data_IF_992696272650
#
_entry.id   IF_992696272650
#
_cell.length_a   1.000
_cell.length_b   1.000
_cell.length_c   1.000
_cell.angle_alpha   90.00
_cell.angle_beta   90.00
_cell.angle_gamma   90.00
#
_symmetry.space_group_name_H-M   'P 1'
#
loop_
_entity.id
_entity.type
_entity.pdbx_description
1 polymer ?
#
# COMPACT_ATOMS: atom_id res chain seq x y z
N UNK A 1 -6.92 0.44 -11.79
CA UNK A 1 -6.60 -1.37 -12.11
C UNK A 1 -7.63 -2.02 -11.80
N UNK A 2 -8.22 -2.92 -12.81
CA UNK A 2 -9.71 -3.83 -12.70
C UNK A 2 -9.68 -4.54 -11.04
N UNK A 3 -10.72 -4.73 -10.97
CA UNK A 3 -10.97 -5.78 -9.96
C UNK A 3 -10.60 -7.25 -10.45
N UNK A 4 -10.78 -8.30 -9.32
CA UNK A 4 -10.28 -9.59 -10.16
C UNK A 4 -12.26 -9.88 -11.47
N UNK A 5 -11.92 -11.19 -11.85
CA UNK A 5 -13.17 -11.10 -12.27
C UNK A 5 -13.79 -12.75 -11.21
N UNK A 6 -15.49 -12.30 -11.64
CA UNK A 6 -16.33 -12.99 -10.49
C UNK A 6 -16.28 -13.77 -10.75
N UNK A 7 -17.00 -15.25 -9.86
CA UNK A 7 -16.90 -16.44 -9.95
C UNK A 7 -18.33 -16.72 -10.61
N UNK A 8 -18.66 -17.48 -11.45
CA UNK A 8 -19.75 -18.13 -12.19
C UNK A 8 -20.86 -18.39 -10.96
N UNK A 9 -22.32 -17.72 -11.48
CA UNK A 9 -23.19 -17.97 -10.47
C UNK A 9 -23.94 -17.01 -10.72
N UNK A 10 -25.29 -17.05 -9.89
CA UNK A 10 -26.49 -15.80 -9.97
C UNK A 10 -26.10 -15.00 -9.20
N UNK A 11 -26.07 -13.74 -9.48
CA UNK A 11 -26.17 -11.98 -9.10
C UNK A 11 -27.11 -11.48 -9.32
N UNK A 12 -27.29 -10.78 -8.40
CA UNK A 12 -28.40 -9.31 -8.63
C UNK A 12 -27.60 -8.23 -8.50
N UNK A 13 -27.85 -7.30 -9.39
CA UNK A 13 -27.88 -5.62 -9.71
C UNK A 13 -28.68 -5.14 -8.87
N UNK A 14 -28.42 -4.60 -7.75
CA UNK A 14 -29.57 -3.50 -7.29
C UNK A 14 -29.35 -2.00 -7.74
N UNK A 15 -30.36 -1.10 -8.45
CA UNK A 15 -30.14 0.30 -8.38
C UNK A 15 -30.73 1.24 -6.99
N UNK A 16 -29.74 1.71 -6.46
CA UNK A 16 -30.32 2.67 -5.18
C UNK A 16 -29.87 3.94 -5.38
N UNK A 17 -31.18 4.97 -5.22
CA UNK A 17 -31.22 6.42 -5.20
C UNK A 17 -31.62 6.58 -3.78
N UNK A 18 -30.92 7.45 -3.45
CA UNK A 18 -31.41 8.32 -1.69
C UNK A 18 -31.47 7.11 -0.90
N UNK A 19 -30.09 6.30 -0.94
CA UNK A 19 -30.19 5.20 -0.24
C UNK A 19 -31.40 4.20 0.05
N UNK A 20 -32.16 4.02 -1.01
CA UNK A 20 -33.66 3.27 -1.09
C UNK A 20 -33.37 2.86 -2.36
N UNK A 21 -33.68 1.28 -2.36
CA UNK A 21 -33.42 0.42 -3.30
C UNK A 21 -35.08 0.61 -4.16
N UNK A 22 -34.32 1.32 -5.45
CA UNK A 22 -35.47 1.57 -6.62
C UNK A 22 -36.09 0.40 -7.63
N UNK A 23 -34.94 -0.11 -8.17
CA UNK A 23 -34.24 -1.43 -9.05
C UNK A 23 -33.79 -2.28 -8.32
N UNK A 24 -34.69 -3.69 -9.04
CA UNK A 24 -33.05 -5.33 -8.94
C UNK A 24 -33.46 -6.07 -10.22
N UNK A 25 -32.62 -6.21 -10.25
CA UNK A 25 -32.62 -7.61 -11.67
C UNK A 25 -31.58 -8.30 -11.05
N UNK A 26 -31.64 -10.11 -11.70
CA UNK A 26 -30.66 -10.77 -11.21
C UNK A 26 -30.57 -11.48 -12.97
N UNK A 27 -29.22 -12.06 -12.88
CA UNK A 27 -28.69 -12.44 -13.75
C UNK A 27 -27.17 -13.63 -13.90
N UNK A 28 -27.23 -14.64 -14.34
CA UNK A 28 -26.32 -15.51 -14.45
C UNK A 28 -25.05 -14.88 -15.13
N UNK A 29 -24.25 -15.41 -13.98
CA UNK A 29 -22.70 -15.63 -15.30
C UNK A 29 -22.34 -16.57 -15.22
N UNK A 30 -21.97 -17.13 -16.48
CA UNK A 30 -21.40 -18.29 -16.81
C UNK A 30 -19.77 -18.02 -17.19
N UNK A 31 -18.92 -19.14 -16.98
CA UNK A 31 -17.72 -18.97 -17.59
C UNK A 31 -17.84 -19.55 -18.75
N UNK A 32 -16.29 -19.14 -19.50
CA UNK A 32 -16.17 -19.17 -21.20
C UNK A 32 -16.14 -21.02 -21.30
N UNK A 33 -17.35 -21.11 -21.52
CA UNK A 33 -17.69 -22.78 -22.49
C UNK A 33 -16.59 -23.45 -23.20
N UNK A 34 -15.55 -22.79 -23.68
CA UNK A 34 -14.44 -23.56 -24.57
C UNK A 34 -13.48 -23.47 -23.15
N UNK A 35 -12.82 -22.78 -22.23
CA UNK A 35 -12.13 -23.50 -20.96
C UNK A 35 -12.74 -24.25 -20.10
N UNK A 36 -11.84 -24.92 -20.01
CA UNK A 36 -12.02 -26.35 -19.59
C UNK A 36 -11.36 -25.89 -18.11
N UNK A 37 -12.10 -25.38 -17.17
CA UNK A 37 -11.17 -25.46 -16.00
C UNK A 37 -12.04 -26.06 -14.71
N UNK A 38 -11.09 -26.70 -13.77
CA UNK A 38 -11.71 -27.36 -12.61
C UNK A 38 -12.36 -26.39 -11.45
N UNK A 39 -13.53 -26.22 -10.97
CA UNK A 39 -13.99 -25.31 -10.03
C UNK A 39 -12.82 -24.55 -9.04
N UNK A 40 -12.18 -25.88 -8.08
CA UNK A 40 -11.23 -25.68 -6.99
C UNK A 40 -10.15 -25.17 -8.02
N UNK A 41 -10.02 -24.93 -8.96
CA UNK A 41 -9.12 -24.20 -9.44
C UNK A 41 -9.06 -22.63 -9.80
N UNK A 42 -10.21 -22.49 -9.95
CA UNK A 42 -11.28 -21.30 -10.43
C UNK A 42 -11.31 -20.40 -9.30
N UNK A 43 -11.66 -21.00 -7.96
CA UNK A 43 -11.91 -20.64 -6.92
C UNK A 43 -10.56 -20.29 -6.24
N UNK A 44 -9.13 -21.22 -6.23
CA UNK A 44 -7.93 -20.75 -5.60
C UNK A 44 -7.72 -19.29 -6.82
N UNK A 45 -7.84 -19.39 -7.95
CA UNK A 45 -7.42 -18.31 -8.56
C UNK A 45 -8.55 -17.02 -7.80
N UNK A 46 -9.03 -17.33 -7.88
CA UNK A 46 -10.25 -15.69 -7.56
C UNK A 46 -9.86 -15.25 -5.86
N UNK A 47 -9.69 -16.53 -5.34
CA UNK A 47 -9.09 -16.05 -4.01
C UNK A 47 -7.70 -15.62 -3.66
N UNK A 48 -7.03 -15.93 -4.39
CA UNK A 48 -5.52 -15.11 -4.66
C UNK A 48 -5.78 -13.63 -5.00
N UNK A 49 -6.37 -13.35 -6.35
CA UNK A 49 -6.56 -12.34 -6.75
C UNK A 49 -7.20 -11.32 -6.13
N UNK A 50 -8.06 -11.83 -5.00
CA UNK A 50 -9.37 -10.61 -4.29
C UNK A 50 -8.65 -10.64 -2.90
N UNK A 51 -7.54 -11.53 -2.25
CA UNK A 51 -6.28 -11.14 -1.52
C UNK A 51 -5.79 -10.14 -2.08
N UNK A 52 -4.81 -10.54 -3.18
CA UNK A 52 -3.92 -9.39 -3.72
C UNK A 52 -5.04 -7.70 -3.63
N UNK A 53 -6.16 -7.74 -4.48
CA UNK A 53 -6.90 -6.80 -4.92
C UNK A 53 -7.07 -6.13 -3.62
N UNK A 54 -7.58 -7.01 -2.21
CA UNK A 54 -7.62 -6.37 -0.84
C UNK A 54 -5.86 -5.43 -0.41
N UNK A 55 -5.09 -6.10 -0.79
CA UNK A 55 -3.64 -5.90 -0.85
C UNK A 55 -3.50 -4.27 -0.99
N UNK A 56 -3.85 -4.09 -2.42
CA UNK A 56 -3.61 -3.23 -2.95
C UNK A 56 -4.89 -1.78 -2.44
N UNK A 57 -5.98 -2.04 -2.26
CA UNK A 57 -6.60 -1.07 -1.58
C UNK A 57 -5.49 -0.96 -0.75
N UNK A 58 -5.34 -1.91 0.71
CA UNK A 58 -4.21 -1.51 1.45
C UNK A 58 -3.31 -0.56 1.30
N UNK A 59 -2.61 -0.69 0.52
CA UNK A 59 -1.38 0.01 0.08
C UNK A 59 -1.96 1.04 -0.20
N UNK A 60 -3.01 1.45 -1.32
CA UNK A 60 -3.35 2.62 -2.13
C UNK A 60 -3.84 3.53 -0.97
N UNK A 61 -4.57 2.53 0.25
CA UNK A 61 -4.81 3.93 1.70
C UNK A 61 -3.73 4.55 2.68
N UNK A 62 -2.70 3.92 2.91
CA UNK A 62 -1.37 4.07 3.02
C UNK A 62 -0.12 4.54 2.54
N UNK A 63 -0.46 4.50 1.39
CA UNK A 63 1.03 5.33 0.03
C UNK A 63 -0.12 6.81 0.64
N UNK A 64 -1.19 6.82 0.32
CA UNK A 64 -2.02 8.22 0.42
C UNK A 64 -1.33 9.27 1.66
N UNK A 65 -1.53 8.84 2.81
CA UNK A 65 -0.66 8.98 4.17
C UNK A 65 0.49 9.25 4.21
N UNK A 66 1.77 8.21 3.28
CA UNK A 66 2.68 8.53 3.16
C UNK A 66 3.05 9.68 2.07
N UNK A 67 2.49 10.19 0.86
CA UNK A 67 2.88 11.10 0.24
C UNK A 67 2.02 12.70 1.27
N UNK A 68 1.33 12.43 1.71
CA UNK A 68 1.02 13.37 2.68
C UNK A 68 1.78 14.08 3.91
N UNK A 69 2.07 13.11 4.03
CA UNK A 69 3.88 13.63 5.08
C UNK A 69 4.85 13.70 4.17
N UNK A 70 5.63 13.03 3.14
CA UNK A 70 6.50 13.50 1.64
C UNK A 70 5.86 15.52 1.69
N UNK A 71 4.88 15.28 1.13
CA UNK A 71 4.70 16.76 0.84
C UNK A 71 5.04 18.00 2.07
N UNK A 72 4.52 17.26 3.09
CA UNK A 72 4.58 18.40 4.34
C UNK A 72 6.16 18.50 5.13
N UNK A 73 7.10 17.49 4.49
CA UNK A 73 8.37 17.41 4.98
C UNK A 73 9.03 18.20 4.01
N UNK A 74 8.40 18.34 2.47
CA UNK A 74 9.18 19.16 1.70
C UNK A 74 8.89 20.59 1.47
N UNK A 75 7.74 20.65 2.17
CA UNK A 75 7.14 21.99 2.17
C UNK A 75 8.03 23.08 3.07
N UNK A 76 8.02 22.34 4.56
CA UNK A 76 8.91 22.64 5.94
C UNK A 76 10.38 22.88 5.22
N UNK A 77 11.13 22.03 4.43
CA UNK A 77 12.08 22.15 4.16
C UNK A 77 12.24 23.55 2.77
N UNK A 78 11.40 23.76 2.13
CA UNK A 78 11.30 24.93 1.34
C UNK A 78 11.07 26.23 2.31
N UNK A 79 10.55 26.03 3.34
CA UNK A 79 10.40 27.35 4.00
C UNK A 79 11.62 27.74 4.67
N UNK A 80 12.16 26.62 5.57
CA UNK A 80 13.42 26.85 6.22
C UNK A 80 14.87 27.22 5.52
N UNK A 81 14.70 26.55 4.45
CA UNK A 81 15.58 27.23 3.01
C UNK A 81 15.32 28.93 2.55
N UNK A 82 13.72 29.56 2.92
CA UNK A 82 14.03 30.79 2.46
C UNK A 82 14.16 31.77 3.60
N UNK A 83 13.70 30.66 4.98
CA UNK A 83 13.98 31.48 5.82
C UNK A 83 15.57 32.00 6.69
N UNK A 84 16.15 32.76 6.59
CA UNK A 84 17.43 33.23 7.34
C UNK A 84 17.69 32.83 8.33
N UNK A 85 16.61 33.52 8.91
CA UNK A 85 16.71 33.11 10.86
C UNK A 85 15.92 32.01 11.58
N UNK A 86 15.80 31.46 10.57
CA UNK A 86 15.41 29.74 10.98
C UNK A 86 16.82 29.15 11.92
N UNK A 87 16.35 28.38 13.46
CA UNK A 87 17.47 27.75 13.78
C UNK A 87 18.32 26.98 12.85
N UNK A 88 19.62 26.58 13.08
CA UNK A 88 20.21 25.73 12.57
C UNK A 88 20.39 24.40 13.28
N UNK A 89 19.61 24.47 14.22
CA UNK A 89 19.13 23.52 15.22
C UNK A 89 17.68 22.47 14.83
N UNK A 90 16.77 23.57 14.36
CA UNK A 90 16.03 22.94 13.49
C UNK A 90 15.74 22.31 12.21
N UNK A 91 16.75 23.25 11.20
CA UNK A 91 17.28 22.64 10.02
C UNK A 91 17.77 21.25 9.93
N UNK A 92 18.43 21.03 10.92
CA UNK A 92 19.60 19.62 11.28
C UNK A 92 18.37 18.25 11.55
N UNK A 93 17.52 18.69 12.34
CA UNK A 93 16.25 18.16 13.04
C UNK A 93 15.74 17.85 11.43
N UNK A 94 15.15 18.46 10.79
CA UNK A 94 14.03 18.10 9.53
C UNK A 94 15.15 17.34 8.46
N UNK A 95 16.28 17.63 8.43
CA UNK A 95 17.20 17.23 7.60
C UNK A 95 17.18 15.60 7.95
N UNK A 96 17.24 15.31 9.03
CA UNK A 96 17.70 14.12 9.76
C UNK A 96 16.18 13.09 9.80
N UNK A 97 15.16 13.70 10.20
CA UNK A 97 13.70 13.12 9.68
C UNK A 97 13.82 13.05 8.18
N UNK A 98 13.41 13.53 7.29
CA UNK A 98 14.09 13.45 5.81
C UNK A 98 14.97 12.38 5.70
N UNK A 99 16.01 11.89 6.17
CA UNK A 99 16.94 10.93 6.30
C UNK A 99 16.44 9.63 6.45
N UNK A 100 15.45 9.84 7.69
CA UNK A 100 14.90 8.74 8.47
C UNK A 100 13.45 8.74 7.71
N UNK A 101 12.85 9.48 6.92
CA UNK A 101 11.67 9.15 6.17
C UNK A 101 11.77 8.21 4.86
N UNK A 102 13.25 8.55 4.59
CA UNK A 102 13.34 8.32 2.89
C UNK A 102 13.31 6.65 2.46
N UNK A 103 13.77 5.94 3.34
CA UNK A 103 13.37 4.43 2.72
C UNK A 103 12.08 3.98 3.17
N UNK A 104 11.25 4.88 3.72
CA UNK A 104 9.71 4.44 4.44
C UNK A 104 9.68 5.02 2.92
N UNK A 105 9.66 6.14 2.66
CA UNK A 105 8.83 6.54 1.09
C UNK A 105 9.26 5.94 -0.06
N UNK A 106 10.21 5.13 0.07
CA UNK A 106 11.11 4.25 -0.98
C UNK A 106 9.70 3.15 -1.11
N UNK A 107 9.85 2.33 -0.14
CA UNK A 107 8.92 1.23 -0.06
C UNK A 107 7.30 1.29 -1.12
N UNK A 108 7.08 3.04 -0.47
CA UNK A 108 5.73 3.33 -1.70
C UNK A 108 5.65 4.05 -2.87
N UNK A 109 7.01 3.71 -3.15
CA UNK A 109 7.60 4.54 -4.64
C UNK A 109 7.71 6.32 -4.50
N UNK A 110 7.78 6.22 -3.33
CA UNK A 110 7.69 8.08 -3.02
C UNK A 110 9.01 8.60 -3.12
N UNK A 111 9.34 9.80 -3.50
CA UNK A 111 10.38 10.44 -3.45
C UNK A 111 11.47 9.62 -4.11
N UNK A 112 11.59 9.10 -5.00
CA UNK A 112 12.32 8.00 -5.67
C UNK A 112 12.67 8.89 -7.43
N UNK A 113 14.08 8.30 -7.56
CA UNK A 113 14.18 9.18 -8.77
C UNK A 113 13.65 8.54 -9.74
N UNK A 114 13.40 9.59 -10.81
CA UNK A 114 12.50 9.18 -11.85
C UNK A 114 13.21 8.22 -12.82
N UNK A 115 13.06 6.72 -12.88
CA UNK A 115 13.42 5.19 -13.59
C UNK A 115 13.92 6.25 -15.07
N UNK A 116 13.16 6.61 -15.57
CA UNK A 116 13.31 6.84 -16.83
C UNK A 116 14.43 8.08 -17.22
N UNK A 117 14.83 8.87 -16.51
CA UNK A 117 16.16 9.84 -16.31
C UNK A 117 17.15 9.10 -15.54
N UNK A 118 17.33 8.13 -14.47
CA UNK A 118 18.07 7.72 -14.25
C UNK A 118 18.75 6.16 -14.81
N UNK A 119 17.54 5.77 -15.45
CA UNK A 119 18.17 4.56 -16.06
C UNK A 119 17.71 3.42 -15.07
N UNK A 120 17.58 3.59 -13.78
CA UNK A 120 17.25 2.69 -12.59
C UNK A 120 16.23 2.00 -12.51
N UNK A 121 15.56 1.42 -13.37
CA UNK A 121 14.36 0.27 -12.64
C UNK A 121 14.05 -0.96 -11.78
N UNK A 122 15.66 -0.67 -11.22
CA UNK A 122 15.59 -1.70 -10.08
C UNK A 122 14.90 -1.52 -8.48
N UNK A 123 15.28 0.00 -8.48
CA UNK A 123 14.49 0.45 -7.45
C UNK A 123 12.53 0.97 -7.38
N UNK A 124 12.26 0.89 -9.01
CA UNK A 124 10.64 1.21 -9.40
C UNK A 124 10.57 -0.12 -9.20
N UNK A 125 10.93 -1.48 -9.58
CA UNK A 125 10.70 -2.99 -9.68
C UNK A 125 10.37 -3.79 -8.38
N UNK A 126 11.07 -3.05 -7.30
CA UNK A 126 11.16 -3.76 -5.80
C UNK A 126 10.65 -2.62 -5.21
N UNK A 127 9.11 -1.48 -5.61
CA UNK A 127 8.04 -0.63 -5.20
C UNK A 127 7.42 -2.08 -4.78
N UNK A 128 6.77 -1.70 -3.42
CA UNK A 128 5.24 -2.74 -3.27
C UNK A 128 3.94 -2.62 -4.04
N UNK A 129 3.61 -1.45 -4.51
CA UNK A 129 2.32 -1.37 -5.57
C UNK A 129 3.20 -1.98 -6.94
N UNK A 130 3.89 -2.52 -7.59
CA UNK A 130 4.77 -3.28 -8.76
C UNK A 130 4.57 -4.42 -8.42
N UNK A 131 5.22 -5.13 -7.01
CA UNK A 131 5.10 -6.41 -6.49
C UNK A 131 3.69 -6.93 -6.80
N UNK A 132 2.52 -6.14 -6.02
CA UNK A 132 1.27 -6.47 -6.06
C UNK A 132 0.51 -6.55 -7.27
N UNK A 133 0.65 -5.77 -8.18
CA UNK A 133 -0.27 -5.94 -9.09
C UNK A 133 0.26 -6.47 -10.11
N UNK A 134 1.90 -7.13 -10.37
CA UNK A 134 2.44 -7.98 -11.08
C UNK A 134 2.12 -9.31 -10.76
N UNK A 135 1.91 -9.83 -9.42
CA UNK A 135 1.96 -10.93 -9.14
C UNK A 135 0.02 -11.06 -9.19
N UNK A 136 -0.84 -9.87 -9.21
CA UNK A 136 -1.78 -10.11 -9.52
C UNK A 136 -2.38 -9.92 -10.81
N UNK A 137 -1.65 -9.34 -11.53
CA UNK A 137 -1.68 -9.66 -13.05
C UNK A 137 -1.40 -10.93 -13.87
N UNK A 138 -0.20 -11.48 -12.79
CA UNK A 138 -0.32 -12.54 -13.28
C UNK A 138 -0.73 -14.03 -13.26
N UNK A 139 -1.55 -13.61 -11.86
CA UNK A 139 -2.51 -14.89 -11.88
C UNK A 139 -3.48 -14.82 -12.08
N UNK A 140 -3.96 -13.17 -13.01
CA UNK A 140 -5.46 -12.80 -14.05
C UNK A 140 -4.90 -13.32 -15.14
N UNK A 141 -4.15 -13.30 -15.68
CA UNK A 141 -3.44 -13.15 -17.03
C UNK A 141 -3.85 -15.21 -17.56
N UNK A 142 -4.21 -15.30 -16.62
CA UNK A 142 -4.28 -17.25 -17.23
C UNK A 142 -5.59 -18.20 -16.43
N UNK A 143 -6.50 -18.75 -17.03
CA UNK A 143 -7.14 -19.38 -16.69
C UNK A 143 -6.73 -20.92 -15.89
N UNK A 144 -5.60 -20.94 -15.41
CA UNK A 144 -4.72 -22.25 -15.14
C UNK A 144 -4.86 -21.65 -13.12
N UNK A 145 -5.18 -22.81 -12.75
CA UNK A 145 -4.56 -23.11 -11.01
C UNK A 145 -3.03 -22.00 -10.69
N UNK A 146 -3.13 -21.13 -10.41
CA UNK A 146 -1.88 -20.33 -9.53
C UNK A 146 -0.82 -20.72 -9.34
N UNK A 147 0.81 -20.51 -10.18
CA UNK A 147 1.44 -21.40 -9.22
C UNK A 147 2.07 -21.65 -8.19
N UNK A 148 2.87 -22.61 -7.90
CA UNK A 148 3.39 -22.43 -6.42
C UNK A 148 4.16 -21.32 -6.54
N UNK A 149 4.95 -20.64 -6.90
CA UNK A 149 5.92 -19.40 -6.68
C UNK A 149 5.27 -18.28 -6.21
N UNK A 150 3.74 -18.08 -7.66
CA UNK A 150 3.32 -16.98 -7.40
C UNK A 150 2.37 -17.19 -5.88
N UNK A 151 1.39 -18.81 -4.94
CA UNK A 151 1.29 -18.68 -3.76
C UNK A 151 2.38 -18.42 -2.86
N UNK A 152 3.27 -18.65 -3.05
CA UNK A 152 4.66 -17.84 -1.98
C UNK A 152 4.76 -16.83 -2.14
N UNK A 153 4.59 -16.07 -2.98
CA UNK A 153 5.16 -14.77 -3.04
C UNK A 153 3.81 -13.86 -2.41
N UNK A 154 2.48 -14.43 -2.54
CA UNK A 154 1.20 -13.60 -1.58
C UNK A 154 1.65 -13.51 -0.52
N UNK A 155 2.23 -14.79 0.45
CA UNK A 155 2.10 -14.06 1.89
C UNK A 155 3.70 -13.15 2.13
N UNK A 156 4.47 -13.00 1.03
CA UNK A 156 5.64 -12.02 1.41
C UNK A 156 5.14 -11.10 1.71
N UNK A 157 4.65 -10.67 -0.08
CA UNK A 157 4.06 -9.39 -0.66
C UNK A 157 3.27 -8.77 0.59
N UNK A 158 2.17 -9.74 1.09
CA UNK A 158 1.69 -9.17 2.58
C UNK A 158 2.43 -8.38 3.76
N UNK A 159 3.41 -9.57 3.99
CA UNK A 159 4.15 -9.36 5.15
C UNK A 159 5.31 -7.99 4.96
N UNK A 160 5.59 -7.78 3.63
CA UNK A 160 5.86 -6.27 3.16
C UNK A 160 5.57 -5.56 3.43
N UNK A 161 4.36 -5.31 3.10
CA UNK A 161 3.32 -4.61 3.06
C UNK A 161 2.57 -3.93 4.52
N UNK A 162 2.86 -4.79 5.28
CA UNK A 162 2.43 -4.80 6.95
C UNK A 162 3.85 -4.23 7.78
N UNK A 163 4.69 -4.72 7.23
CA UNK A 163 5.91 -3.81 7.73
C UNK A 163 6.21 -2.32 7.33
N UNK A 164 6.06 -2.36 6.10
CA UNK A 164 6.50 -0.70 5.40
C UNK A 164 4.87 -0.06 6.33
N UNK A 165 3.81 -0.73 6.41
CA UNK A 165 2.81 -0.07 6.99
C UNK A 165 3.24 0.15 8.44
N UNK A 166 3.86 -0.35 9.33
CA UNK A 166 4.42 -0.49 10.50
C UNK A 166 5.24 0.65 10.67
N UNK A 167 6.38 0.73 9.55
CA UNK A 167 7.52 1.89 9.33
C UNK A 167 6.92 3.32 8.99
N UNK A 168 6.19 3.37 8.45
CA UNK A 168 5.15 4.60 8.24
C UNK A 168 4.63 5.10 9.50
N UNK A 169 3.88 4.24 10.39
CA UNK A 169 3.18 4.31 11.34
C UNK A 169 4.33 4.98 12.76
N UNK A 170 5.29 4.59 12.27
CA UNK A 170 6.56 4.56 13.99
C UNK A 170 7.38 6.14 13.12
N UNK A 171 7.43 6.58 11.98
CA UNK A 171 7.92 7.85 11.84
C UNK A 171 6.94 8.69 11.54
N UNK A 172 5.66 8.94 11.62
CA UNK A 172 4.84 9.83 12.05
C UNK A 172 4.77 10.22 13.67
N UNK A 173 4.76 9.15 14.25
CA UNK A 173 4.51 9.22 15.98
C UNK A 173 6.34 10.33 16.32
N UNK A 174 7.50 9.95 15.21
CA UNK A 174 7.98 10.81 15.88
C UNK A 174 8.63 12.43 15.20
N UNK A 175 7.09 12.75 14.49
CA UNK A 175 7.33 14.14 14.28
C UNK A 175 7.13 15.18 15.44
N UNK A 176 8.11 16.11 15.54
CA UNK A 176 7.85 17.28 16.57
C UNK A 176 6.69 17.82 16.38
N UNK A 177 5.43 18.07 17.70
CA UNK A 177 4.37 18.70 17.15
C UNK A 177 3.14 18.34 16.75
N UNK A 178 3.19 16.98 16.48
CA UNK A 178 1.72 16.41 16.43
C UNK A 178 1.31 15.73 17.79
N UNK A 179 0.38 15.84 18.09
CA UNK A 179 -0.65 15.68 19.24
C UNK A 179 -0.20 14.01 19.18
N UNK A 180 0.79 13.56 20.25
CA UNK A 180 0.60 12.11 20.12
C UNK A 180 -0.64 11.19 20.17
N UNK A 181 -0.89 10.84 19.57
CA UNK A 181 -2.41 10.19 19.10
C UNK A 181 -2.14 8.33 20.47
N UNK A 182 -2.15 9.13 21.80
CA UNK A 182 -2.32 8.34 22.86
C UNK A 182 -2.66 7.11 22.46
N UNK A 183 -3.00 6.56 22.23
CA UNK A 183 -3.62 5.43 21.83
C UNK A 183 -3.24 4.11 20.88
N UNK A 184 -2.82 4.71 19.91
CA UNK A 184 -1.86 3.63 18.75
C UNK A 184 -0.71 3.44 19.01
N UNK A 185 -0.03 4.37 19.93
CA UNK A 185 1.73 4.00 20.11
C UNK A 185 1.64 2.12 20.62
N UNK A 186 0.68 1.61 21.79
CA UNK A 186 0.76 1.25 22.19
C UNK A 186 1.05 -0.49 21.89
N UNK A 187 0.60 -0.69 20.66
CA UNK A 187 0.30 -1.45 20.00
C UNK A 187 2.06 -2.14 19.09
N UNK A 188 2.18 -0.81 18.74
CA UNK A 188 3.75 -0.90 18.08
C UNK A 188 5.25 -1.02 18.43
N UNK A 189 5.46 -2.22 17.81
CA UNK A 189 7.17 -2.45 18.13
C UNK A 189 7.93 -1.17 18.21
N UNK A 190 7.43 0.06 17.55
CA UNK A 190 8.67 1.11 17.81
C UNK A 190 8.41 2.18 18.95
N UNK A 191 7.15 1.82 19.36
CA UNK A 191 6.80 2.76 21.18
C UNK A 191 8.02 2.28 21.67
N UNK A 192 7.94 0.57 22.49
CA UNK A 192 8.97 0.17 23.35
C UNK A 192 10.44 1.08 23.05
N UNK A 193 10.62 1.43 22.14
CA UNK A 193 11.99 1.98 21.80
C UNK A 193 12.52 3.17 21.63
N UNK A 194 11.14 3.94 21.73
CA UNK A 194 11.37 5.47 22.27
C UNK A 194 11.41 6.21 24.05
N UNK A 195 11.02 5.11 24.90
CA UNK A 195 11.17 4.94 26.19
C UNK A 195 11.93 4.64 26.79
N UNK A 196 13.14 3.94 26.14
CA UNK A 196 14.81 3.58 26.61
C UNK A 196 15.65 5.46 25.66
N UNK A 197 15.03 6.16 25.02
CA UNK A 197 16.04 7.18 25.00
C UNK A 197 15.71 8.27 26.36
N UNK A 198 14.46 8.25 26.85
CA UNK A 198 14.43 9.41 27.70
C UNK A 198 14.58 8.85 29.06
N UNK A 199 15.15 7.93 29.57
CA UNK A 199 16.00 7.33 30.58
C UNK A 199 17.19 7.13 30.83
N UNK A 200 18.16 8.51 30.02
CA UNK A 200 19.46 9.08 30.00
C UNK A 200 20.00 10.26 29.60
#
# INVERSE_FOLDING_TARGET
>A
MGGPFVMPGQYQATLRIDGKDVASNTFSVVGDPDITIAEADRRAAFDAAMDLHKLQKKFSDASESVTALNDRLRAMQGSLKDNKDAPEALKKKIEEFAKKFQPVGARFGIAMADPFVTGDFSVFTRALRFRISGLKGGIMSSTSRPTETQMRQLPEVKADLDKAIQGSQCVDIRIPGTPERDGRCRHLSCCRQTDQVEKR
#
